data_IF_613171354434
#
_entry.id   IF_613171354434
#
_cell.length_a   1.000
_cell.length_b   1.000
_cell.length_c   1.000
_cell.angle_alpha   90.00
_cell.angle_beta   90.00
_cell.angle_gamma   90.00
#
_symmetry.space_group_name_H-M   'P 1'
#
loop_
_entity.id
_entity.type
_entity.pdbx_description
1 polymer ?
#
# COMPACT_ATOMS: atom_id res chain seq x y z
N UNK A 1 -8.05 6.32 13.98
CA UNK A 1 -7.98 5.27 14.82
C UNK A 1 -8.34 4.06 14.30
N UNK A 2 -9.52 3.42 13.26
CA UNK A 2 -10.03 2.45 12.97
C UNK A 2 -9.33 2.10 11.77
N UNK A 3 -8.53 3.00 10.87
CA UNK A 3 -8.17 2.55 9.65
C UNK A 3 -6.39 2.23 9.75
N UNK A 4 -5.79 3.72 10.81
CA UNK A 4 -4.54 3.39 10.82
C UNK A 4 -4.23 2.92 11.51
N UNK A 5 -4.67 2.44 13.09
CA UNK A 5 -4.66 1.30 13.59
C UNK A 5 -4.46 0.15 13.65
N UNK A 6 -5.67 -0.18 12.13
CA UNK A 6 -5.40 -1.70 11.85
C UNK A 6 -4.36 -1.86 11.14
N UNK A 7 -3.75 -1.12 10.16
CA UNK A 7 -2.57 -0.90 9.70
C UNK A 7 -1.32 -0.75 10.12
N UNK A 8 -1.29 -0.65 11.56
CA UNK A 8 -0.27 -0.56 11.77
C UNK A 8 0.77 0.50 11.86
N UNK A 9 -0.13 1.76 11.18
CA UNK A 9 0.36 3.21 10.39
C UNK A 9 2.00 3.77 11.01
N UNK A 10 1.85 3.35 11.98
CA UNK A 10 3.23 3.84 13.25
C UNK A 10 4.23 3.01 13.16
N UNK A 11 4.13 1.94 12.59
CA UNK A 11 4.95 0.84 12.49
C UNK A 11 5.72 0.33 11.13
N UNK A 12 5.33 1.17 10.22
CA UNK A 12 5.50 1.41 8.75
C UNK A 12 6.37 2.30 8.46
N UNK A 13 7.33 2.35 7.53
CA UNK A 13 8.25 3.52 7.10
C UNK A 13 7.40 4.52 6.35
N UNK A 14 7.75 5.46 6.30
CA UNK A 14 7.04 6.81 5.93
C UNK A 14 6.90 7.00 4.15
N UNK A 15 6.18 7.22 4.11
CA UNK A 15 5.22 6.74 2.15
C UNK A 15 5.31 5.47 2.52
N UNK A 16 5.15 4.32 2.68
CA UNK A 16 4.78 2.85 2.90
C UNK A 16 3.38 3.37 3.84
N UNK A 17 3.42 4.18 5.20
CA UNK A 17 2.37 3.98 5.48
C UNK A 17 1.36 4.83 5.04
N UNK A 18 1.78 5.90 4.62
CA UNK A 18 0.80 6.93 3.80
C UNK A 18 -0.06 6.25 2.61
N UNK A 19 0.61 5.15 2.23
CA UNK A 19 0.17 4.58 0.65
C UNK A 19 -0.97 3.56 0.90
N UNK A 20 -0.32 2.46 2.37
CA UNK A 20 -1.27 1.41 2.47
C UNK A 20 -2.37 1.77 3.68
N UNK A 21 -2.09 3.05 4.14
CA UNK A 21 -3.69 4.08 4.93
C UNK A 21 -4.89 4.37 4.06
N UNK A 22 -3.85 5.10 2.49
CA UNK A 22 -5.35 5.54 1.75
C UNK A 22 -5.71 4.58 0.83
N UNK A 23 -4.80 3.36 0.51
CA UNK A 23 -5.73 2.04 0.24
C UNK A 23 -6.91 1.33 1.26
N UNK A 24 -6.38 1.78 2.55
CA UNK A 24 -7.02 1.00 3.71
C UNK A 24 -8.58 1.89 3.70
N UNK A 25 -8.46 3.22 3.39
CA UNK A 25 -9.63 4.05 3.28
C UNK A 25 -10.64 3.97 2.43
N UNK A 26 -10.08 3.62 1.43
CA UNK A 26 -10.81 3.63 -0.19
C UNK A 26 -11.27 2.17 -0.31
N UNK A 27 -10.31 0.84 0.19
CA UNK A 27 -10.32 -0.65 -0.37
C UNK A 27 -10.93 -1.25 0.67
N UNK A 28 -10.51 -0.73 2.51
CA UNK A 28 -10.62 -1.68 3.36
C UNK A 28 -9.40 -2.05 3.92
N UNK A 29 -9.00 -1.82 4.72
CA UNK A 29 -8.16 -2.43 5.69
C UNK A 29 -7.34 -3.38 5.80
N UNK A 30 -8.29 -4.82 5.61
CA UNK A 30 -7.73 -6.31 5.06
C UNK A 30 -7.61 -6.53 3.92
N UNK A 31 -7.38 -5.80 2.66
CA UNK A 31 -7.50 -5.89 1.69
C UNK A 31 -5.91 -5.21 1.29
N UNK A 32 -5.82 -3.56 2.01
CA UNK A 32 -4.50 -2.78 1.90
C UNK A 32 -3.56 -3.45 2.57
N UNK A 33 -3.94 -4.20 3.79
CA UNK A 33 -2.54 -5.29 4.04
C UNK A 33 -2.78 -6.70 3.35
N UNK A 34 -3.04 -7.23 2.96
CA UNK A 34 -3.41 -8.13 1.79
C UNK A 34 -1.93 -8.03 0.76
N UNK A 35 -2.43 -7.09 0.28
CA UNK A 35 -1.88 -6.18 -1.27
C UNK A 35 -0.24 -6.11 -0.33
N UNK A 36 -0.09 -5.37 0.61
CA UNK A 36 1.22 -5.05 1.01
C UNK A 36 2.17 -6.67 1.20
N UNK A 37 1.28 -7.35 2.08
CA UNK A 37 1.79 -8.66 2.06
C UNK A 37 2.29 -9.62 0.69
N UNK A 38 1.21 -9.50 -0.06
CA UNK A 38 1.88 -9.53 -1.63
C UNK A 38 2.87 -9.59 -2.06
N UNK A 39 3.21 -8.17 -2.09
CA UNK A 39 4.44 -7.15 -2.18
C UNK A 39 5.68 -7.48 -1.65
N UNK A 40 5.55 -8.08 -0.06
CA UNK A 40 6.80 -8.14 0.43
C UNK A 40 7.44 -9.42 0.15
N UNK A 41 5.83 -10.25 -0.08
CA UNK A 41 6.68 -12.01 -0.38
C UNK A 41 6.46 -13.14 0.76
N UNK A 42 5.22 -12.09 1.94
CA UNK A 42 4.32 -13.10 3.38
C UNK A 42 2.86 -13.32 3.03
N UNK A 43 2.56 -14.29 3.64
CA UNK A 43 1.17 -15.07 3.88
C UNK A 43 0.04 -13.97 3.91
N UNK A 44 -0.65 -13.65 2.76
CA UNK A 44 -1.65 -12.72 2.61
C UNK A 44 -2.94 -12.65 3.30
N UNK A 45 -2.24 -12.90 4.75
CA UNK A 45 -3.80 -12.89 6.04
C UNK A 45 -4.54 -12.07 6.23
N UNK A 46 -4.40 -10.99 5.72
CA UNK A 46 -4.68 -9.03 5.55
C UNK A 46 -4.14 -8.59 7.66
N UNK A 47 -3.94 -9.13 8.69
CA UNK A 47 -3.36 -8.88 9.63
C UNK A 47 -1.92 -8.17 9.45
N UNK A 48 -1.77 -7.13 9.62
CA UNK A 48 -0.03 -6.94 9.62
C UNK A 48 0.51 -6.93 11.16
N UNK A 49 1.29 -7.89 11.12
CA UNK A 49 2.27 -8.57 12.22
C UNK A 49 3.52 -8.76 12.24
N UNK A 50 4.23 -9.04 12.92
CA UNK A 50 5.18 -9.44 13.64
C UNK A 50 6.39 -9.55 11.80
N UNK A 51 5.96 -10.76 11.44
CA UNK A 51 6.44 -11.04 9.77
C UNK A 51 6.08 -9.89 8.83
N UNK A 52 5.14 -9.68 8.53
CA UNK A 52 4.48 -8.49 7.81
C UNK A 52 5.62 -7.18 7.65
N UNK A 53 5.69 -7.03 9.40
CA UNK A 53 6.81 -6.06 9.55
C UNK A 53 8.03 -5.62 9.65
N UNK A 54 8.32 -7.15 9.73
CA UNK A 54 10.14 -7.42 9.29
C UNK A 54 10.06 -7.82 8.01
N UNK A 55 9.44 -8.06 7.33
CA UNK A 55 9.29 -7.88 5.26
C UNK A 55 9.48 -6.88 5.24
N UNK A 56 8.79 -5.98 5.39
CA UNK A 56 8.57 -4.42 5.33
C UNK A 56 9.76 -3.57 5.37
N UNK A 57 10.65 -3.61 6.41
CA UNK A 57 11.66 -3.69 7.52
C UNK A 57 12.73 -3.97 6.50
N UNK A 58 13.06 -5.29 5.74
CA UNK A 58 14.25 -5.60 5.07
C UNK A 58 13.85 -5.06 2.80
N UNK A 59 12.82 -5.02 3.15
CA UNK A 59 12.52 -4.09 2.08
C UNK A 59 12.07 -2.51 2.14
N UNK A 60 12.82 -2.05 3.01
CA UNK A 60 13.23 -0.76 3.03
C UNK A 60 14.74 -0.43 3.75
N UNK A 61 15.44 -0.84 3.47
CA UNK A 61 16.92 -1.02 3.99
C UNK A 61 17.71 0.67 3.38
N UNK A 62 17.08 1.14 2.37
CA UNK A 62 17.72 2.76 1.81
C UNK A 62 16.47 3.17 1.07
N UNK A 63 16.54 4.67 0.78
CA UNK A 63 15.23 5.01 0.37
C UNK A 63 14.94 4.71 -1.02
N UNK A 64 16.38 4.62 -1.83
CA UNK A 64 15.62 3.71 -3.00
C UNK A 64 14.60 2.41 -2.85
N UNK A 65 15.11 1.36 -1.83
CA UNK A 65 14.38 0.11 -1.42
C UNK A 65 13.01 0.47 -0.97
N UNK A 66 12.85 1.41 -0.09
CA UNK A 66 11.39 2.35 0.34
C UNK A 66 11.04 2.47 -1.13
N UNK A 67 11.16 3.30 -1.71
CA UNK A 67 10.47 4.07 -3.31
C UNK A 67 10.17 2.85 -4.14
N UNK A 68 11.25 1.66 -4.03
CA UNK A 68 10.48 0.70 -4.86
C UNK A 68 9.76 0.06 -3.99
N UNK A 69 9.65 -0.25 -2.90
CA UNK A 69 8.05 -0.55 -2.03
C UNK A 69 6.94 -0.03 -2.53
N UNK A 70 7.28 1.19 -2.32
CA UNK A 70 5.45 2.23 -2.61
C UNK A 70 5.17 2.28 -3.95
N UNK A 71 5.92 1.89 -5.28
CA UNK A 71 5.97 1.98 -6.41
C UNK A 71 5.15 0.55 -6.90
N UNK A 72 6.15 -0.41 -6.35
CA UNK A 72 5.36 -1.76 -6.07
C UNK A 72 3.65 -2.23 -5.32
N UNK A 73 3.44 -1.55 -4.86
CA UNK A 73 2.14 -0.95 -3.77
C UNK A 73 1.64 -0.02 -4.68
N UNK A 74 1.54 0.64 -4.98
CA UNK A 74 0.92 1.42 -6.25
C UNK A 74 0.58 0.91 -7.37
N UNK A 75 1.35 -0.08 -7.92
CA UNK A 75 1.09 -1.04 -9.13
C UNK A 75 -0.33 -2.31 -8.71
N UNK A 76 0.07 -2.90 -7.24
CA UNK A 76 -0.57 -3.72 -7.57
C UNK A 76 -1.62 -3.20 -6.67
N UNK A 77 -2.10 -2.21 -6.23
CA UNK A 77 -3.51 -1.17 -6.21
C UNK A 77 -4.15 -0.69 -7.09
N UNK A 78 -3.03 -0.91 -8.46
CA UNK A 78 -4.06 0.04 -9.82
C UNK A 78 -4.27 -1.46 -10.26
N UNK A 79 -3.84 -2.61 -10.52
CA UNK A 79 -3.92 -4.26 -11.17
C UNK A 79 -4.79 -4.41 -10.46
N UNK A 80 -5.55 -4.29 -9.29
CA UNK A 80 -6.86 -4.78 -8.49
C UNK A 80 -8.43 -3.69 -9.01
N UNK A 81 -7.74 -2.31 -9.51
CA UNK A 81 -8.61 -1.42 -9.74
C UNK A 81 -9.10 -1.79 -10.83
N UNK A 82 -8.11 -2.59 -11.91
CA UNK A 82 -8.48 -2.63 -12.92
C UNK A 82 -9.16 -3.76 -13.23
N UNK A 83 -8.99 -4.82 -12.37
CA UNK A 83 -9.88 -5.50 -12.45
C UNK A 83 -11.56 -5.68 -12.00
N UNK A 84 -11.89 -4.73 -11.87
CA UNK A 84 -13.56 -4.10 -11.04
C UNK A 84 -13.99 -3.70 -12.27
N UNK A 85 -15.21 -4.31 -12.65
CA UNK A 85 -16.28 -4.01 -13.50
C UNK A 85 -16.38 -2.69 -13.74
N UNK A 86 -16.58 -1.70 -12.90
CA UNK A 86 -16.79 -0.30 -12.47
C UNK A 86 -15.90 0.27 -13.15
N UNK A 87 -14.68 0.17 -13.46
CA UNK A 87 -13.58 0.67 -13.58
C UNK A 87 -13.35 1.72 -15.26
N UNK A 88 -14.50 0.68 -15.86
CA UNK A 88 -14.55 1.59 -17.05
C UNK A 88 -15.40 3.28 -17.14
N UNK A 89 -15.89 3.09 -15.94
CA UNK A 89 -16.85 3.99 -15.74
C UNK A 89 -15.66 5.15 -14.88
N UNK A 90 -15.11 4.71 -13.88
CA UNK A 90 -14.20 5.36 -12.98
C UNK A 90 -12.75 5.22 -12.76
N UNK A 91 -12.23 4.37 -13.45
CA UNK A 91 -10.94 4.32 -13.72
C UNK A 91 -10.11 5.37 -13.76
N UNK A 92 -10.52 6.19 -14.41
CA UNK A 92 -9.42 7.16 -14.99
C UNK A 92 -9.29 8.56 -13.33
N UNK A 93 -10.67 8.47 -12.72
CA UNK A 93 -10.07 8.77 -12.01
C UNK A 93 -9.54 8.39 -10.52
N UNK A 94 -9.49 7.17 -10.45
CA UNK A 94 -8.73 6.06 -9.15
C UNK A 94 -7.40 6.19 -10.12
N UNK A 95 -7.44 6.07 -11.21
CA UNK A 95 -5.87 6.22 -11.59
C UNK A 95 -5.09 7.18 -11.33
N UNK A 96 -5.49 8.38 -11.27
CA UNK A 96 -5.20 10.04 -10.91
C UNK A 96 -4.89 10.18 -10.03
N UNK A 97 -5.86 9.53 -9.03
CA UNK A 97 -5.73 9.69 -7.98
C UNK A 97 -4.35 8.93 -6.91
N UNK A 98 -4.64 7.47 -7.54
CA UNK A 98 -3.78 6.48 -7.23
C UNK A 98 -1.77 7.04 -7.40
N UNK A 99 -2.02 7.91 -8.90
CA UNK A 99 -0.85 8.11 -9.15
C UNK A 99 -0.73 9.39 -7.68
N UNK A 100 -0.78 10.50 -7.85
CA UNK A 100 -0.97 11.62 -6.58
C UNK A 100 -0.49 10.90 -5.35
N UNK A 101 -1.33 9.92 -5.04
CA UNK A 101 -1.08 9.10 -3.84
C UNK A 101 0.62 8.58 -3.56
N UNK A 102 0.59 8.09 -4.80
CA UNK A 102 2.21 7.76 -4.91
C UNK A 102 3.27 8.33 -5.01
N UNK A 103 3.00 9.83 -5.85
CA UNK A 103 3.84 10.73 -5.77
C UNK A 103 4.01 11.84 -4.80
N UNK A 104 3.26 11.91 -3.76
CA UNK A 104 3.40 12.23 -2.42
C UNK A 104 4.10 11.34 -1.56
N UNK A 105 3.76 9.95 -1.49
CA UNK A 105 4.55 8.70 -0.75
C UNK A 105 5.90 8.97 -1.19
N UNK A 106 6.34 8.54 -2.26
CA UNK A 106 7.75 9.03 -2.99
C UNK A 106 8.67 10.22 -2.64
N UNK A 107 7.67 11.13 -2.43
CA UNK A 107 8.31 12.72 -1.70
C UNK A 107 8.58 12.74 0.22
N UNK A 108 8.23 11.58 0.56
CA UNK A 108 8.23 11.76 1.96
C UNK A 108 9.42 11.18 2.43
N UNK A 109 10.34 10.60 1.03
CA UNK A 109 11.37 9.24 1.32
C UNK A 109 12.25 10.18 0.90
#
# INVERSE_FOLDING_TARGET
>A
RKYWDAIKGDDLPAGVDYCVFDCAVNSGPGRAAKMLQEVVGVKPDGGIGPITLAAVKSHCITPEDTKALIAQYADKRLQFWQGLTTFATFGRGWTRRGNEVKDAALAMV
#
